data_IF_196168735286
#
_entry.id   IF_196168735286
#
_cell.length_a   1.000
_cell.length_b   1.000
_cell.length_c   1.000
_cell.angle_alpha   90.00
_cell.angle_beta   90.00
_cell.angle_gamma   90.00
#
_symmetry.space_group_name_H-M   'P 1'
#
loop_
_entity.id
_entity.type
_entity.pdbx_description
1 polymer ?
#
# COMPACT_ATOMS: atom_id res chain seq x y z
N UNK A 1 8.81 13.36 -2.53
CA UNK A 1 9.93 14.35 -3.04
C UNK A 1 9.30 15.31 -4.05
N UNK A 2 9.53 16.29 -3.63
CA UNK A 2 8.85 17.50 -4.02
C UNK A 2 9.40 17.79 -5.92
N UNK A 3 10.34 17.24 -6.23
CA UNK A 3 10.56 17.30 -7.97
C UNK A 3 9.54 16.10 -8.52
N UNK A 4 8.73 15.58 -8.15
CA UNK A 4 7.98 14.07 -8.71
C UNK A 4 6.63 14.49 -8.70
N UNK A 5 6.21 15.40 -7.58
CA UNK A 5 5.32 16.03 -6.26
C UNK A 5 5.13 14.38 -5.60
N UNK A 6 5.73 13.68 -5.26
CA UNK A 6 5.24 11.86 -4.64
C UNK A 6 5.22 12.39 -2.79
N UNK A 7 4.27 11.49 -2.35
CA UNK A 7 4.57 11.63 -1.08
C UNK A 7 4.36 10.17 -0.70
N UNK A 8 4.72 9.87 0.73
CA UNK A 8 4.66 8.18 0.97
C UNK A 8 4.48 8.19 2.83
N UNK A 9 3.82 7.26 3.28
CA UNK A 9 3.79 7.24 4.42
C UNK A 9 4.18 5.85 5.14
N UNK A 10 4.70 5.53 5.91
CA UNK A 10 5.04 4.16 6.36
C UNK A 10 4.55 3.83 7.77
N UNK A 11 3.92 2.87 8.08
CA UNK A 11 3.43 2.17 9.47
C UNK A 11 3.81 1.13 9.39
N UNK A 12 4.16 0.60 10.57
CA UNK A 12 4.27 -0.65 11.22
C UNK A 12 3.02 -0.94 11.97
N UNK A 13 1.94 -2.22 11.35
CA UNK A 13 1.07 -2.93 12.00
C UNK A 13 0.94 -3.99 12.65
N UNK A 14 0.04 -4.25 13.38
CA UNK A 14 0.20 -5.38 14.57
C UNK A 14 -0.25 -6.75 13.88
N UNK A 15 -0.51 -7.65 13.76
CA UNK A 15 -1.20 -9.03 13.83
C UNK A 15 -2.43 -8.72 13.93
N UNK A 16 -2.77 -8.21 15.04
CA UNK A 16 -4.19 -7.97 15.48
C UNK A 16 -5.20 -7.21 14.64
N UNK A 17 -4.17 -6.11 14.22
CA UNK A 17 -5.27 -5.02 12.83
C UNK A 17 -6.24 -6.12 11.75
N UNK A 18 -7.02 -5.41 12.02
CA UNK A 18 -8.59 -6.02 11.23
C UNK A 18 -8.14 -6.16 9.68
N UNK A 19 -7.29 -5.31 8.85
CA UNK A 19 -7.20 -5.90 7.72
C UNK A 19 -6.25 -6.91 7.57
N UNK A 20 -5.38 -7.02 8.19
CA UNK A 20 -4.09 -7.75 8.58
C UNK A 20 -4.68 -9.67 8.38
N UNK A 21 -5.58 -9.46 9.58
CA UNK A 21 -6.28 -11.05 10.19
C UNK A 21 -7.34 -10.90 8.62
N UNK A 22 -7.66 -10.07 8.08
CA UNK A 22 -8.75 -10.54 6.81
C UNK A 22 -7.96 -11.02 5.43
N UNK A 23 -6.76 -10.01 5.48
CA UNK A 23 -5.89 -10.82 4.07
C UNK A 23 -4.94 -12.30 4.63
N UNK A 24 -5.01 -12.61 6.09
CA UNK A 24 -4.19 -13.96 6.34
C UNK A 24 -5.61 -15.13 6.48
N UNK A 25 -6.62 -14.80 6.62
CA UNK A 25 -7.91 -15.49 6.42
C UNK A 25 -8.33 -15.60 4.62
N UNK A 26 -8.00 -14.89 3.64
CA UNK A 26 -8.45 -14.91 2.62
C UNK A 26 -7.34 -15.87 1.98
N UNK A 27 -5.83 -15.07 2.11
CA UNK A 27 -4.42 -15.92 1.56
C UNK A 27 -3.84 -16.71 2.34
N UNK A 28 -3.48 -17.38 1.96
CA UNK A 28 -2.02 -18.51 2.76
C UNK A 28 -1.00 -17.51 2.96
N UNK A 29 -0.58 -16.98 3.37
CA UNK A 29 0.45 -16.12 3.56
C UNK A 29 1.79 -16.66 4.51
N UNK A 30 3.07 -17.17 3.90
CA UNK A 30 3.90 -17.92 4.52
C UNK A 30 4.36 -17.37 5.28
N UNK A 31 4.09 -16.58 6.30
CA UNK A 31 4.97 -15.71 7.40
C UNK A 31 4.43 -15.49 8.56
N UNK A 32 4.29 -15.69 9.75
CA UNK A 32 4.09 -15.09 10.70
C UNK A 32 4.11 -13.11 11.55
N UNK A 33 5.25 -13.09 10.13
CA UNK A 33 5.42 -11.53 10.97
C UNK A 33 4.08 -10.70 10.56
N UNK A 34 4.38 -9.75 11.61
CA UNK A 34 3.72 -8.33 11.44
C UNK A 34 3.87 -7.78 10.13
N UNK A 35 3.24 -7.25 9.48
CA UNK A 35 3.39 -6.58 8.49
C UNK A 35 3.56 -5.05 7.97
N UNK A 36 3.94 -4.59 7.49
CA UNK A 36 3.86 -2.99 7.48
C UNK A 36 3.24 -2.18 6.41
N UNK A 37 2.33 -1.12 6.45
CA UNK A 37 1.52 -0.43 5.84
C UNK A 37 2.22 0.46 5.28
N UNK A 38 2.62 0.76 3.77
CA UNK A 38 3.33 1.72 2.61
C UNK A 38 2.24 2.30 1.92
N UNK A 39 2.14 3.63 2.35
CA UNK A 39 0.45 4.38 1.81
C UNK A 39 2.05 5.13 0.16
N UNK A 40 1.33 5.37 -0.75
CA UNK A 40 2.50 5.57 -1.83
C UNK A 40 1.38 6.99 -2.55
N UNK A 41 1.81 8.08 -2.95
CA UNK A 41 0.79 8.46 -3.81
C UNK A 41 1.91 9.41 -4.61
N UNK A 42 1.27 10.39 -6.04
CA UNK A 42 1.83 11.24 -6.91
C UNK A 42 0.39 12.06 -7.06
N UNK A 43 1.11 13.19 -7.19
CA UNK A 43 0.40 14.53 -7.08
C UNK A 43 0.29 15.75 -6.46
N UNK A 44 -0.19 16.48 -6.63
CA UNK A 44 -1.00 17.87 -5.46
C UNK A 44 -1.40 17.08 -4.48
N UNK A 45 -0.12 17.45 -3.34
CA UNK A 45 -0.79 16.45 -1.59
C UNK A 45 -2.05 17.35 -1.05
N UNK A 46 -2.62 18.54 -1.69
CA UNK A 46 -3.72 19.37 -1.70
C UNK A 46 -5.28 18.61 -2.23
N UNK A 47 -4.62 17.94 -3.12
CA UNK A 47 -5.50 17.14 -4.06
C UNK A 47 -6.12 18.08 -5.31
N UNK A 48 -5.58 17.05 -6.10
CA UNK A 48 -5.68 17.23 -7.51
C UNK A 48 -6.36 15.98 -8.17
N UNK A 49 -7.69 16.33 -8.76
CA UNK A 49 -8.37 15.54 -9.70
C UNK A 49 -8.13 14.59 -9.99
N UNK A 50 -7.00 14.15 -10.76
CA UNK A 50 -6.39 13.23 -11.12
C UNK A 50 -5.45 12.73 -10.39
N UNK A 51 -5.21 11.34 -10.10
CA UNK A 51 -4.05 10.93 -9.42
C UNK A 51 -4.73 9.32 -9.34
N UNK A 52 -3.39 8.79 -8.32
CA UNK A 52 -3.84 7.75 -7.90
C UNK A 52 -3.16 7.59 -6.54
N UNK A 53 -3.99 6.69 -5.75
CA UNK A 53 -3.40 6.13 -4.55
C UNK A 53 -3.09 4.91 -4.21
N UNK A 54 -1.98 4.45 -3.83
CA UNK A 54 -1.21 3.05 -3.92
C UNK A 54 -1.06 2.81 -2.26
N UNK A 55 -1.26 1.77 -2.16
CA UNK A 55 -1.33 1.26 -0.79
C UNK A 55 -0.45 -0.34 -1.12
N UNK A 56 0.20 -0.57 -0.07
CA UNK A 56 1.16 -1.73 -0.01
C UNK A 56 1.02 -2.40 1.76
N UNK A 57 0.75 -3.34 1.68
CA UNK A 57 0.77 -4.22 2.59
C UNK A 57 2.41 -5.43 2.89
N UNK A 58 3.08 -5.00 3.13
CA UNK A 58 4.39 -5.75 3.13
C UNK A 58 4.79 -6.68 4.43
N UNK A 59 4.81 -8.00 4.31
CA UNK A 59 5.10 -8.75 5.31
C UNK A 59 6.64 -9.15 5.39
N UNK A 60 6.75 -9.85 4.20
CA UNK A 60 8.31 -9.51 4.04
C UNK A 60 8.61 -8.98 3.02
N UNK A 61 10.14 -8.47 2.70
CA UNK A 61 10.81 -7.86 2.17
C UNK A 61 12.27 -7.86 2.38
N UNK A 62 12.99 -8.57 1.16
CA UNK A 62 14.09 -8.80 1.23
C UNK A 62 15.26 -9.38 0.11
N UNK A 63 16.26 -9.61 0.09
CA UNK A 63 16.93 -9.93 -1.31
C UNK A 63 16.29 -11.13 -1.55
N UNK A 64 16.17 -12.25 -1.43
CA UNK A 64 15.67 -13.90 -1.73
C UNK A 64 13.98 -13.64 -1.17
N UNK A 65 13.08 -13.11 -0.48
CA UNK A 65 11.79 -12.90 -0.54
C UNK A 65 11.25 -11.58 -0.61
N UNK A 66 9.84 -11.66 -1.65
CA UNK A 66 9.01 -10.28 -1.40
C UNK A 66 7.57 -10.79 -1.64
N UNK A 67 7.31 -10.67 0.24
CA UNK A 67 5.61 -11.23 0.32
C UNK A 67 4.63 -9.86 0.56
N UNK A 68 4.13 -9.69 -0.43
CA UNK A 68 3.08 -8.18 -0.05
C UNK A 68 1.55 -8.11 -0.65
N UNK A 69 0.83 -7.44 -0.25
CA UNK A 69 -0.27 -7.01 -1.31
C UNK A 69 -0.38 -6.14 -1.10
N UNK A 70 -0.61 -5.53 -2.69
CA UNK A 70 -0.72 -4.12 -3.44
C UNK A 70 -2.18 -4.03 -3.99
N UNK A 71 -2.57 -2.49 -3.26
CA UNK A 71 -4.10 -2.56 -3.99
C UNK A 71 -4.11 -0.83 -4.12
N UNK A 72 -4.73 -0.35 -5.36
CA UNK A 72 -4.82 0.73 -6.08
C UNK A 72 -6.21 1.53 -6.40
N UNK A 73 -6.12 2.77 -5.60
CA UNK A 73 -7.20 3.53 -6.12
C UNK A 73 -7.18 4.27 -6.94
N UNK A 74 -7.28 4.43 -8.00
CA UNK A 74 -7.04 5.37 -9.41
C UNK A 74 -8.51 5.92 -9.78
N UNK A 75 -8.80 7.40 -9.85
CA UNK A 75 -9.60 8.52 -10.11
C UNK A 75 -9.32 8.87 -11.43
N UNK A 76 -10.12 8.35 -12.38
CA UNK A 76 -9.65 9.08 -13.96
C UNK A 76 -10.95 9.56 -14.86
N UNK A 77 -10.68 10.54 -15.50
CA UNK A 77 -11.72 11.10 -16.06
C UNK A 77 -12.77 9.65 -16.72
N UNK A 78 -13.69 10.23 -16.70
CA UNK A 78 -14.18 9.33 -18.41
C UNK A 78 -14.53 9.14 -19.22
N UNK A 79 -13.89 8.51 -20.05
CA UNK A 79 -13.79 8.75 -21.52
C UNK A 79 -14.42 9.46 -22.80
N UNK A 80 -14.61 10.45 -23.66
CA UNK A 80 -15.28 10.89 -24.43
C UNK A 80 -16.49 9.48 -24.94
#
# INVERSE_FOLDING_TARGET
>A
NPNVPSYSAEYQLSNEDENVKQLRKRYDIPTDKAPKLKLKGIGEFKGSSIGYKNLEIVFEQNEDEDIYYGDMVDYQPSGE
#
